data_IF_058881410814
#
_entry.id   IF_058881410814
#
_cell.length_a   1.000
_cell.length_b   1.000
_cell.length_c   1.000
_cell.angle_alpha   90.00
_cell.angle_beta   90.00
_cell.angle_gamma   90.00
#
_symmetry.space_group_name_H-M   'P 1'
#
loop_
_entity.id
_entity.type
_entity.pdbx_description
1 polymer ?
#
# COMPACT_ATOMS: atom_id res chain seq x y z
N UNK A 1 -13.22 5.45 -2.95
CA UNK A 1 -12.20 4.91 -1.87
C UNK A 1 -12.29 6.15 -0.43
N UNK A 2 -12.86 5.95 0.31
CA UNK A 2 -13.07 7.25 1.14
C UNK A 2 -12.71 6.53 2.90
N UNK A 3 -11.20 5.68 2.98
CA UNK A 3 -10.86 5.03 3.94
C UNK A 3 -9.74 5.81 4.74
N UNK A 4 -9.60 6.92 5.76
CA UNK A 4 -8.55 7.59 6.18
C UNK A 4 -7.20 6.25 6.74
N UNK A 5 -6.31 6.19 5.68
CA UNK A 5 -5.55 5.33 6.78
C UNK A 5 -4.92 5.00 7.71
N UNK A 6 -5.13 4.54 8.87
CA UNK A 6 -4.63 4.71 10.08
C UNK A 6 -3.63 3.99 10.04
N UNK A 7 -2.70 3.96 10.87
CA UNK A 7 -1.88 3.47 11.51
C UNK A 7 -2.19 1.66 11.28
N UNK A 8 -3.22 1.62 12.29
CA UNK A 8 -4.08 0.06 11.95
C UNK A 8 -4.59 -0.65 11.01
N UNK A 9 -5.16 0.36 10.26
CA UNK A 9 -5.28 -0.43 8.75
C UNK A 9 -4.13 -0.60 7.97
N UNK A 10 -3.25 -0.57 8.02
CA UNK A 10 -1.75 -0.69 7.75
C UNK A 10 -1.49 -1.93 8.07
N UNK A 11 -1.27 -2.21 9.71
CA UNK A 11 -0.75 -3.64 10.41
C UNK A 11 -1.85 -4.23 9.99
N UNK A 12 -2.54 -4.44 10.37
CA UNK A 12 -4.07 -5.22 9.76
C UNK A 12 -3.27 -5.74 8.29
N UNK A 13 -3.55 -5.18 7.23
CA UNK A 13 -3.32 -5.43 6.17
C UNK A 13 -2.16 -6.12 5.92
N UNK A 14 -0.91 -5.84 6.58
CA UNK A 14 0.40 -6.77 6.98
C UNK A 14 0.00 -7.96 7.06
N UNK A 15 -0.84 -7.62 8.12
CA UNK A 15 -0.76 -9.02 9.22
C UNK A 15 -1.66 -9.99 8.20
N UNK A 16 -2.82 -9.68 7.43
CA UNK A 16 -3.37 -10.37 6.33
C UNK A 16 -2.71 -10.83 5.46
N UNK A 17 -1.45 -10.48 5.14
CA UNK A 17 -0.39 -11.05 3.64
C UNK A 17 -0.16 -10.04 2.82
N UNK A 18 -1.15 -9.00 3.22
CA UNK A 18 -0.62 -8.03 1.96
C UNK A 18 0.45 -7.16 1.66
N UNK A 19 0.94 -7.16 0.30
CA UNK A 19 2.44 -6.73 -0.14
C UNK A 19 2.72 -5.02 0.58
N UNK A 20 1.60 -4.59 0.54
CA UNK A 20 1.68 -3.60 1.08
C UNK A 20 0.57 -2.71 0.86
N UNK A 21 0.07 -1.60 1.73
CA UNK A 21 -0.60 -0.25 1.87
C UNK A 21 -0.63 0.99 1.41
N UNK A 22 -1.95 1.33 0.10
CA UNK A 22 -1.68 2.71 -0.26
C UNK A 22 -2.34 3.40 0.22
N UNK A 23 -1.98 4.45 1.17
CA UNK A 23 -3.00 5.57 1.95
C UNK A 23 -3.51 6.43 1.23
N UNK A 24 -4.58 7.33 1.65
CA UNK A 24 -4.98 8.44 1.51
C UNK A 24 -4.71 9.66 1.48
N UNK A 25 -4.49 10.43 0.79
CA UNK A 25 -4.60 10.86 -0.82
C UNK A 25 -3.59 10.58 -1.28
N UNK A 26 -4.15 9.23 -2.12
CA UNK A 26 -3.26 8.22 -3.20
C UNK A 26 -2.02 9.15 -4.06
N UNK A 27 -0.73 8.99 -3.42
CA UNK A 27 0.11 9.90 -4.34
C UNK A 27 0.57 8.56 -5.31
N UNK A 28 0.24 8.92 -6.77
CA UNK A 28 0.89 8.13 -7.88
C UNK A 28 2.08 7.86 -7.97
N UNK A 29 3.34 8.90 -7.37
CA UNK A 29 4.61 8.68 -7.63
C UNK A 29 5.02 7.20 -7.11
N UNK A 30 4.59 7.40 -5.96
CA UNK A 30 4.73 6.35 -4.57
C UNK A 30 3.87 4.88 -4.95
N UNK A 31 2.57 4.90 -5.11
CA UNK A 31 2.18 3.51 -6.03
C UNK A 31 2.74 3.30 -7.07
N UNK A 32 3.31 3.98 -8.15
CA UNK A 32 4.44 3.26 -9.35
C UNK A 32 5.44 2.63 -8.74
N UNK A 33 6.40 3.49 -7.78
CA UNK A 33 7.25 3.09 -7.31
C UNK A 33 7.26 1.61 -6.41
N UNK A 34 6.00 1.44 -5.73
CA UNK A 34 5.73 0.24 -4.98
C UNK A 34 5.20 -0.51 -5.88
N UNK A 35 4.56 -0.35 -7.04
CA UNK A 35 4.14 -1.23 -8.25
C UNK A 35 5.31 -2.02 -8.68
N UNK A 36 6.42 -1.10 -8.82
CA UNK A 36 7.40 -1.32 -9.63
C UNK A 36 8.81 -1.96 -8.64
N UNK A 37 8.87 -1.99 -7.27
CA UNK A 37 9.25 -2.93 -6.63
C UNK A 37 8.62 -4.29 -6.12
N UNK A 38 7.53 -4.35 -6.33
CA UNK A 38 6.61 -5.75 -6.64
C UNK A 38 6.77 -6.14 -7.96
N UNK A 39 6.63 -5.93 -9.00
CA UNK A 39 6.88 -6.49 -10.01
C UNK A 39 8.20 -6.82 -10.52
N UNK A 40 9.32 -6.16 -9.53
CA UNK A 40 10.32 -6.80 -9.92
C UNK A 40 10.83 -7.89 -8.91
N UNK A 41 10.35 -8.54 -8.59
CA UNK A 41 10.70 -9.64 -7.75
C UNK A 41 10.08 -10.67 -8.18
N UNK A 42 9.68 -11.13 -9.74
CA UNK A 42 8.95 -12.40 -10.48
C UNK A 42 10.44 -12.31 -11.40
#
# INVERSE_FOLDING_TARGET
MTANAFAEDVQAALEAGMNAHAAKPTDMRALCATLLSLIKRI
#
